data_IF_794628051492
#
_entry.id   IF_794628051492
#
_cell.length_a   1.000
_cell.length_b   1.000
_cell.length_c   1.000
_cell.angle_alpha   90.00
_cell.angle_beta   90.00
_cell.angle_gamma   90.00
#
_symmetry.space_group_name_H-M   'P 1'
#
loop_
_entity.id
_entity.type
_entity.pdbx_description
1 polymer ?
#
# COMPACT_ATOMS: atom_id res chain seq x y z
N UNK A 1 -12.49 2.51 -5.79
CA UNK A 1 -12.04 1.40 -4.24
C UNK A 1 -11.95 1.88 -3.39
N UNK A 2 -11.91 1.55 -1.60
CA UNK A 2 -11.15 1.60 -0.47
C UNK A 2 -10.38 0.66 -0.08
N UNK A 3 -9.40 0.71 1.16
CA UNK A 3 -9.15 -0.52 2.16
C UNK A 3 -7.89 -0.17 2.50
N UNK A 4 -8.01 -0.53 4.06
CA UNK A 4 -6.73 -1.02 4.78
C UNK A 4 -5.52 -1.70 4.30
N UNK A 5 -4.68 -1.35 4.62
CA UNK A 5 -3.22 -1.96 4.20
C UNK A 5 -1.99 -1.76 5.21
N UNK A 6 -1.50 -2.90 5.73
CA UNK A 6 0.04 -3.02 5.86
C UNK A 6 1.05 -2.83 5.44
N UNK A 7 1.62 -1.43 4.90
CA UNK A 7 2.70 -1.08 3.34
C UNK A 7 4.02 -0.88 4.35
N UNK A 8 5.00 -1.94 3.58
CA UNK A 8 6.50 -1.13 3.52
C UNK A 8 6.77 -0.79 2.61
N UNK A 9 7.61 0.50 3.13
CA UNK A 9 8.34 1.41 2.15
C UNK A 9 9.72 0.70 1.88
N UNK A 10 10.22 0.50 0.49
CA UNK A 10 11.71 -0.09 0.34
C UNK A 10 12.15 0.74 -0.90
N UNK A 11 13.56 1.10 -0.84
CA UNK A 11 14.23 1.95 -1.57
C UNK A 11 15.30 1.30 -1.92
N UNK A 12 15.74 1.41 -3.37
CA UNK A 12 16.26 0.84 -4.29
C UNK A 12 17.49 0.44 -4.09
N UNK A 13 18.13 1.80 -3.44
CA UNK A 13 19.98 2.25 -2.85
C UNK A 13 19.80 1.14 -1.70
N UNK A 14 18.53 0.64 -0.49
CA UNK A 14 18.89 -0.04 0.43
C UNK A 14 18.39 -1.09 0.55
N UNK A 15 18.68 -2.02 -0.51
CA UNK A 15 17.81 -3.37 -1.27
C UNK A 15 18.75 -4.77 -0.56
N UNK A 16 19.69 -4.41 1.06
CA UNK A 16 19.90 -5.49 1.85
C UNK A 16 18.82 -6.04 2.40
N UNK A 17 18.29 -7.58 1.58
CA UNK A 17 17.53 -8.20 1.92
C UNK A 17 17.37 -8.45 3.47
N UNK A 18 18.23 -8.22 4.37
CA UNK A 18 17.91 -7.80 6.11
C UNK A 18 16.91 -6.76 6.37
N UNK A 19 17.21 -6.00 5.57
CA UNK A 19 16.30 -4.52 5.91
C UNK A 19 14.62 -4.29 6.32
N UNK A 20 13.97 -5.72 5.33
CA UNK A 20 12.73 -6.06 5.38
C UNK A 20 12.26 -6.78 6.87
N UNK A 21 12.98 -7.30 7.81
CA UNK A 21 13.32 -7.76 8.83
C UNK A 21 12.64 -6.74 10.05
N UNK A 22 13.48 -5.61 9.80
CA UNK A 22 13.81 -4.68 10.75
C UNK A 22 12.31 -3.18 10.36
N UNK A 23 11.94 -3.10 9.13
CA UNK A 23 10.68 -1.93 8.81
C UNK A 23 9.50 -2.77 9.49
N UNK A 24 8.63 -1.86 10.59
CA UNK A 24 7.38 -2.08 11.10
C UNK A 24 6.70 -1.37 9.92
N UNK A 25 6.10 -2.53 9.34
CA UNK A 25 4.63 -1.85 8.47
C UNK A 25 3.78 -0.74 8.65
N UNK A 26 3.66 -0.09 7.80
CA UNK A 26 2.88 0.99 8.70
C UNK A 26 1.15 1.08 7.92
N UNK A 27 0.26 0.89 9.02
CA UNK A 27 -0.78 0.89 8.42
C UNK A 27 -1.02 2.36 7.77
N UNK A 28 -1.95 2.06 6.44
CA UNK A 28 -2.74 2.99 5.48
C UNK A 28 -3.76 2.66 5.13
N UNK A 29 -4.66 3.80 4.59
CA UNK A 29 -5.94 3.59 4.40
C UNK A 29 -5.83 3.89 2.68
N UNK A 30 -5.95 3.11 2.01
CA UNK A 30 -5.87 3.17 0.62
C UNK A 30 -7.16 3.71 -0.42
N UNK A 31 -6.49 4.61 -1.21
CA UNK A 31 -7.85 5.12 -2.15
C UNK A 31 -7.36 5.05 -3.55
N UNK A 32 -8.44 4.16 -4.54
CA UNK A 32 -7.89 4.12 -5.86
C UNK A 32 -9.04 4.87 -6.36
N UNK A 33 -8.75 5.98 -7.24
CA UNK A 33 -9.27 6.60 -7.75
C UNK A 33 -8.67 6.56 -9.58
N UNK A 34 -9.60 6.74 -10.53
CA UNK A 34 -9.96 6.96 -11.60
C UNK A 34 -7.87 7.22 -12.23
N UNK A 35 -8.13 8.53 -11.60
CA UNK A 35 -6.29 8.71 -12.36
C UNK A 35 -5.23 8.94 -11.28
N UNK A 36 -4.77 8.19 -10.51
CA UNK A 36 -4.37 7.38 -9.49
C UNK A 36 -4.85 6.95 -8.15
N UNK A 37 -3.65 6.84 -6.99
CA UNK A 37 -4.01 5.97 -5.61
C UNK A 37 -3.57 6.83 -4.81
N UNK A 38 -4.28 7.44 -3.66
CA UNK A 38 -4.32 8.06 -2.22
C UNK A 38 -3.74 7.27 -1.26
N UNK A 39 -2.57 7.59 -0.90
CA UNK A 39 -2.24 7.06 0.81
C UNK A 39 -2.50 7.94 1.81
N UNK A 40 -3.19 7.73 2.90
CA UNK A 40 -3.49 8.02 4.07
C UNK A 40 -3.22 7.21 5.49
N UNK A 41 -2.43 8.36 6.24
CA UNK A 41 -2.16 7.39 7.23
C UNK A 41 -3.61 7.37 8.32
N UNK A 42 -3.52 6.17 8.96
CA UNK A 42 -4.44 6.05 9.92
C UNK A 42 -4.38 6.48 11.53
N UNK A 43 -4.81 7.13 12.22
CA UNK A 43 -4.70 7.48 13.48
C UNK A 43 -6.13 7.03 14.25
N UNK A 44 -5.82 6.32 15.24
CA UNK A 44 -7.55 6.47 15.75
C UNK A 44 -6.81 7.36 16.97
N UNK A 45 -8.17 8.62 17.26
CA UNK A 45 -8.44 9.64 18.17
C UNK A 45 -9.36 9.65 18.88
N UNK A 46 -9.32 9.81 20.65
CA UNK A 46 -10.25 9.82 21.23
C UNK A 46 -11.78 10.83 20.80
N UNK A 47 -12.75 10.42 20.97
CA UNK A 47 -14.33 11.04 20.26
C UNK A 47 -15.49 10.78 21.30
N UNK A 48 -16.21 11.29 21.45
CA UNK A 48 -17.10 10.95 22.61
C UNK A 48 -17.70 9.88 22.56
N UNK A 49 -17.42 8.89 21.38
CA UNK A 49 -17.98 7.83 20.82
C UNK A 49 -17.12 6.35 21.29
N UNK A 50 -15.98 7.14 21.75
CA UNK A 50 -14.64 6.41 22.03
C UNK A 50 -13.33 6.37 20.74
N UNK A 51 -12.95 5.28 20.35
CA UNK A 51 -11.33 5.57 19.59
C UNK A 51 -12.15 5.35 17.96
N UNK A 52 -12.29 6.72 17.52
CA UNK A 52 -12.16 6.92 15.67
C UNK A 52 -11.57 7.06 15.04
N UNK A 53 -11.33 6.26 13.79
CA UNK A 53 -10.01 6.57 12.95
C UNK A 53 -10.06 7.66 12.03
N UNK A 54 -9.27 8.80 12.24
CA UNK A 54 -8.75 10.12 11.65
C UNK A 54 -7.73 9.20 10.28
N UNK A 55 -8.05 10.09 8.96
CA UNK A 55 -7.08 9.43 7.81
C UNK A 55 -6.39 11.06 7.51
N UNK A 56 -5.16 11.34 7.78
CA UNK A 56 -4.60 12.15 7.09
C UNK A 56 -3.66 11.99 5.68
N UNK A 57 -4.42 12.45 4.83
CA UNK A 57 -3.02 12.50 3.53
C UNK A 57 -1.68 12.53 3.92
N UNK A 58 -1.21 11.95 3.30
CA UNK A 58 0.32 11.45 2.86
C UNK A 58 1.27 11.64 1.52
N UNK A 59 0.45 11.05 0.42
CA UNK A 59 0.95 11.01 -0.69
C UNK A 59 -0.14 10.61 -1.38
N UNK A 60 0.38 10.73 -3.00
CA UNK A 60 -0.83 10.11 -4.01
C UNK A 60 0.81 9.57 -5.00
N UNK A 61 -0.24 9.05 -5.91
CA UNK A 61 0.92 8.19 -7.17
C UNK A 61 -0.12 8.36 -8.22
N UNK A 62 0.34 9.17 -9.35
CA UNK A 62 -0.45 9.15 -10.58
C UNK A 62 -0.07 7.53 -11.19
N UNK A 63 -1.90 6.99 -11.50
CA UNK A 63 -1.80 5.82 -12.41
C UNK A 63 -0.91 5.66 -13.40
N UNK A 64 -0.81 6.77 -14.49
CA UNK A 64 0.18 6.30 -15.42
C UNK A 64 1.03 6.14 -15.51
N UNK A 65 1.41 6.25 -14.38
CA UNK A 65 3.45 6.17 -14.10
C UNK A 65 3.50 5.14 -12.59
N UNK A 66 2.12 3.89 -12.67
CA UNK A 66 2.38 3.43 -11.54
C UNK A 66 3.20 1.90 -11.93
N UNK A 67 3.20 1.08 -11.75
CA UNK A 67 3.48 -0.27 -11.77
C UNK A 67 3.25 -1.02 -10.85
N UNK A 68 2.96 -2.15 -11.09
CA UNK A 68 2.09 -3.13 -9.95
C UNK A 68 2.60 -4.92 -9.93
N UNK A 69 3.25 -5.35 -9.64
CA UNK A 69 4.04 -6.68 -9.29
C UNK A 69 3.23 -8.04 -8.21
N UNK A 70 2.88 -8.99 -9.02
CA UNK A 70 2.33 -9.98 -7.99
C UNK A 70 3.45 -10.50 -6.99
N UNK A 71 3.91 -10.91 -5.74
CA UNK A 71 4.86 -10.90 -4.71
C UNK A 71 4.79 -12.66 -4.83
N UNK A 72 5.53 -13.66 -5.09
CA UNK A 72 5.97 -14.74 -4.89
C UNK A 72 5.43 -15.42 -4.00
N UNK A 73 5.54 -16.86 -4.30
CA UNK A 73 5.46 -18.29 -2.93
C UNK A 73 5.41 -17.54 -1.97
N UNK A 74 4.64 -17.63 -0.40
CA UNK A 74 4.36 -16.85 0.68
C UNK A 74 4.03 -15.96 0.78
N UNK A 75 3.83 -15.11 -0.09
CA UNK A 75 3.12 -13.96 -0.13
C UNK A 75 1.51 -13.51 -0.66
N UNK A 76 0.77 -14.53 -0.20
CA UNK A 76 -0.56 -14.61 -0.70
C UNK A 76 -1.38 -13.38 -0.67
N UNK A 77 -1.55 -12.15 0.63
CA UNK A 77 -1.78 -11.66 0.58
C UNK A 77 -1.35 -9.99 0.35
N UNK A 78 -0.43 -10.15 -0.61
CA UNK A 78 0.75 -9.01 -0.82
C UNK A 78 0.74 -8.90 -1.82
N UNK A 79 1.19 -7.40 -2.61
CA UNK A 79 1.73 -7.25 -3.84
C UNK A 79 2.49 -5.88 -3.56
N UNK A 80 3.13 -5.13 -4.73
CA UNK A 80 3.77 -4.45 -4.77
C UNK A 80 3.49 -3.12 -6.10
N UNK A 81 3.78 -2.35 -5.64
CA UNK A 81 3.57 -0.99 -6.48
C UNK A 81 4.58 -0.39 -6.21
N UNK A 82 4.73 0.59 -7.16
CA UNK A 82 6.16 1.42 -7.26
C UNK A 82 5.80 2.76 -9.20
N UNK A 83 6.42 3.76 -8.75
CA UNK A 83 6.26 4.37 -9.86
C UNK A 83 7.03 3.93 -10.39
N UNK A 84 7.33 3.51 -11.94
CA UNK A 84 8.14 3.05 -13.08
C UNK A 84 9.14 3.56 -12.70
N UNK A 85 10.45 3.32 -12.69
CA UNK A 85 11.99 3.79 -12.54
C UNK A 85 12.36 4.16 -11.65
N UNK A 86 11.27 4.68 -10.26
CA UNK A 86 11.04 5.24 -9.43
C UNK A 86 12.24 4.80 -8.14
N UNK A 87 12.55 5.00 -7.08
CA UNK A 87 13.60 5.33 -6.00
C UNK A 87 13.13 3.88 -5.23
N UNK A 88 11.61 4.27 -4.72
CA UNK A 88 10.89 3.32 -4.08
C UNK A 88 9.81 2.28 -4.63
N UNK A 89 9.69 1.56 -3.79
CA UNK A 89 8.58 0.21 -3.92
C UNK A 89 8.03 0.13 -2.69
N UNK A 90 6.48 -0.03 -2.96
CA UNK A 90 5.55 -0.40 -1.89
C UNK A 90 4.99 -1.79 -1.61
N UNK A 91 5.40 -2.37 -0.48
CA UNK A 91 4.78 -3.89 -0.86
C UNK A 91 3.49 -3.51 0.65
N UNK A 92 2.06 -3.89 -0.20
CA UNK A 92 0.71 -3.84 0.23
C UNK A 92 0.60 -4.80 0.75
N UNK A 93 0.05 -5.51 2.22
CA UNK A 93 -0.31 -6.46 2.35
C UNK A 93 -2.11 -6.22 2.60
N UNK A 94 -3.32 -6.80 2.06
CA UNK A 94 -4.35 -6.91 2.35
C UNK A 94 -4.37 -7.57 3.16
N UNK A 95 -5.96 -7.55 4.13
CA UNK A 95 -6.08 -8.37 4.93
C UNK A 95 -6.40 -9.41 4.23
N UNK A 96 -7.04 -9.91 3.22
CA UNK A 96 -7.14 -11.52 2.19
C UNK A 96 -6.73 -11.45 1.34
N UNK A 97 -6.75 -13.02 0.81
CA UNK A 97 -6.29 -13.43 -0.51
C UNK A 97 -6.92 -12.82 -1.40
N UNK A 98 -8.40 -12.52 -0.77
CA UNK A 98 -9.68 -12.22 -2.24
C UNK A 98 -9.67 -10.57 -2.52
N UNK A 99 -8.98 -9.81 -1.21
CA UNK A 99 -8.91 -8.54 -1.04
C UNK A 99 -8.10 -7.99 -2.02
N UNK A 100 -6.73 -8.77 -1.82
CA UNK A 100 -5.14 -8.43 -2.65
C UNK A 100 -5.80 -8.53 -4.06
N UNK A 101 -6.15 -10.21 -4.52
CA UNK A 101 -6.57 -10.45 -5.77
C UNK A 101 -7.35 -9.35 -6.48
N UNK A 102 -8.59 -9.21 -6.02
CA UNK A 102 -9.27 -7.52 -6.61
C UNK A 102 -8.65 -6.39 -6.67
N UNK A 103 -7.88 -6.35 -5.50
CA UNK A 103 -7.04 -4.60 -5.47
C UNK A 103 -5.81 -4.88 -7.09
N UNK A 104 -5.60 -5.51 -7.06
CA UNK A 104 -4.28 -6.34 -8.34
C UNK A 104 -5.36 -6.30 -9.31
N UNK A 105 -6.04 -6.67 -9.41
CA UNK A 105 -6.90 -7.14 -10.82
C UNK A 105 -7.63 -5.54 -11.42
N UNK A 106 -8.05 -4.55 -10.23
CA UNK A 106 -8.56 -3.37 -10.38
C UNK A 106 -7.54 -2.27 -11.44
N UNK A 107 -6.00 -2.72 -10.58
CA UNK A 107 -5.23 -1.60 -10.78
C UNK A 107 -4.47 -2.18 -11.85
N UNK A 108 -4.65 -3.37 -12.18
CA UNK A 108 -3.72 -3.85 -13.58
C UNK A 108 -4.45 -3.37 -14.97
N UNK A 109 -6.10 -3.29 -14.51
CA UNK A 109 -6.91 -2.90 -15.98
C UNK A 109 -6.52 -1.51 -16.53
N UNK A 110 -6.26 -0.68 -15.28
CA UNK A 110 -6.06 0.57 -15.61
C UNK A 110 -4.52 1.34 -16.10
#
# INVERSE_FOLDING_TARGET
MHGSFNIWTVHKDRYKMKDFIRFKPSQRQIYLFERGIVFCKIRMEPSDQGLTPHYSFKKSMKLVTLSIRQLGRGSSRKFEIAHRNGPEKYILQAASKEIRDCWFSEISKL
#
